data_IF_123108154290
#
_entry.id   IF_123108154290
#
_cell.length_a   1.000
_cell.length_b   1.000
_cell.length_c   1.000
_cell.angle_alpha   90.00
_cell.angle_beta   90.00
_cell.angle_gamma   90.00
#
_symmetry.space_group_name_H-M   'P 1'
#
loop_
_entity.id
_entity.type
_entity.pdbx_description
1 polymer ?
#
# COMPACT_ATOMS: atom_id res chain seq x y z
N UNK A 1 -53.44 -77.13 -46.72
CA UNK A 1 -52.52 -76.14 -45.81
C UNK A 1 -53.30 -75.13 -45.17
N UNK A 2 -54.10 -75.15 -43.96
CA UNK A 2 -54.44 -73.54 -43.48
C UNK A 2 -54.79 -74.21 -42.31
N UNK A 3 -53.93 -73.55 -41.06
CA UNK A 3 -54.03 -74.43 -39.33
C UNK A 3 -54.16 -73.35 -38.34
N UNK A 4 -54.83 -72.69 -37.43
CA UNK A 4 -55.07 -71.92 -36.44
C UNK A 4 -54.15 -71.69 -35.47
N UNK A 5 -54.23 -70.80 -34.68
CA UNK A 5 -54.45 -70.26 -33.14
C UNK A 5 -52.96 -69.51 -32.89
N UNK A 6 -52.63 -68.82 -31.88
CA UNK A 6 -53.52 -68.01 -30.89
C UNK A 6 -52.64 -67.60 -29.64
N UNK A 7 -52.40 -66.19 -29.78
CA UNK A 7 -51.83 -65.63 -28.41
C UNK A 7 -50.74 -65.59 -27.66
N UNK A 8 -50.11 -64.86 -26.88
CA UNK A 8 -49.46 -64.90 -25.58
C UNK A 8 -47.86 -64.08 -25.62
N UNK A 9 -47.95 -62.48 -25.01
CA UNK A 9 -47.21 -62.54 -24.19
C UNK A 9 -45.38 -62.47 -24.07
N UNK A 10 -44.66 -61.91 -24.26
CA UNK A 10 -43.54 -61.19 -22.91
C UNK A 10 -42.51 -60.51 -22.94
N UNK A 11 -42.65 -59.64 -22.08
CA UNK A 11 -41.65 -58.22 -21.23
C UNK A 11 -40.25 -58.87 -22.07
N UNK A 12 -39.71 -57.32 -22.39
CA UNK A 12 -38.39 -57.72 -22.16
C UNK A 12 -37.36 -56.67 -22.31
N UNK A 13 -36.93 -55.28 -21.21
CA UNK A 13 -35.95 -54.41 -21.20
C UNK A 13 -35.01 -53.91 -22.51
N UNK A 14 -34.86 -52.91 -22.54
CA UNK A 14 -33.89 -52.31 -22.28
C UNK A 14 -34.00 -50.68 -22.07
N UNK A 15 -34.02 -50.23 -20.56
CA UNK A 15 -33.25 -49.17 -20.35
C UNK A 15 -32.18 -48.76 -20.33
N UNK A 16 -31.86 -47.76 -21.28
CA UNK A 16 -31.29 -47.13 -21.73
C UNK A 16 -30.86 -46.56 -20.23
N UNK A 17 -29.86 -46.62 -19.59
CA UNK A 17 -29.25 -45.71 -18.55
C UNK A 17 -28.76 -44.67 -19.05
N UNK A 18 -28.90 -43.29 -19.11
CA UNK A 18 -28.23 -42.04 -19.16
C UNK A 18 -28.33 -41.58 -18.04
N UNK A 19 -27.45 -41.76 -16.92
CA UNK A 19 -27.09 -40.67 -15.51
C UNK A 19 -26.66 -39.19 -16.10
N UNK A 20 -27.34 -38.26 -15.93
CA UNK A 20 -27.32 -37.27 -16.20
C UNK A 20 -27.22 -36.94 -15.00
N UNK A 21 -26.62 -36.59 -14.03
CA UNK A 21 -26.77 -36.16 -12.74
C UNK A 21 -26.37 -34.72 -13.32
N UNK A 22 -27.80 -33.75 -12.73
CA UNK A 22 -27.21 -32.00 -12.54
C UNK A 22 -26.94 -31.88 -11.60
N UNK A 23 -25.31 -31.65 -11.23
CA UNK A 23 -24.65 -31.50 -10.25
C UNK A 23 -25.47 -29.67 -9.99
N UNK A 24 -26.23 -30.02 -9.08
CA UNK A 24 -27.02 -28.78 -8.25
C UNK A 24 -25.83 -28.22 -6.98
N UNK A 25 -24.78 -28.32 -6.95
CA UNK A 25 -23.94 -27.99 -6.27
C UNK A 25 -23.27 -26.05 -6.45
N UNK A 26 -24.34 -25.31 -6.34
CA UNK A 26 -23.75 -23.65 -6.62
C UNK A 26 -24.60 -22.97 -5.78
N UNK A 27 -25.17 -23.34 -4.52
CA UNK A 27 -25.68 -22.46 -3.27
C UNK A 27 -25.50 -22.48 -2.14
N UNK A 28 -24.49 -23.31 -1.60
CA UNK A 28 -23.84 -23.38 0.33
C UNK A 28 -22.73 -23.63 -0.03
N UNK A 29 -21.66 -22.57 -0.37
CA UNK A 29 -20.86 -21.67 -0.14
C UNK A 29 -20.62 -20.65 -0.23
N UNK A 30 -21.27 -19.96 1.11
CA UNK A 30 -21.55 -18.34 0.51
C UNK A 30 -21.35 -17.32 2.40
N UNK A 31 -20.76 -18.44 3.50
CA UNK A 31 -20.52 -18.04 4.37
C UNK A 31 -19.20 -17.78 5.25
N UNK A 32 -18.27 -18.69 4.70
CA UNK A 32 -16.49 -18.75 5.36
C UNK A 32 -15.69 -18.78 4.28
N UNK A 33 -16.01 -17.61 3.60
CA UNK A 33 -14.80 -16.92 2.66
C UNK A 33 -14.86 -15.10 2.66
N UNK A 34 -16.20 -14.73 3.87
CA UNK A 34 -16.08 -13.25 3.84
C UNK A 34 -15.14 -12.26 4.91
N UNK A 35 -14.33 -13.48 6.04
CA UNK A 35 -13.68 -12.90 7.00
C UNK A 35 -11.70 -13.29 5.97
N UNK A 36 -11.90 -14.52 5.80
CA UNK A 36 -10.14 -14.63 5.30
C UNK A 36 -9.81 -13.88 4.40
N UNK A 37 -11.27 -13.42 3.45
CA UNK A 37 -10.91 -12.59 2.07
C UNK A 37 -10.99 -10.97 2.23
N UNK A 38 -10.93 -10.70 3.71
CA UNK A 38 -10.91 -9.24 3.95
C UNK A 38 -9.60 -9.15 4.38
N UNK A 39 -9.02 -10.08 5.16
CA UNK A 39 -7.35 -9.57 5.48
C UNK A 39 -6.66 -10.10 4.69
N UNK A 40 -7.05 -10.59 3.67
CA UNK A 40 -5.74 -11.19 2.38
C UNK A 40 -5.77 -9.79 1.38
N UNK A 41 -7.13 -9.39 1.08
CA UNK A 41 -7.12 -8.02 0.30
C UNK A 41 -6.76 -6.37 0.86
N UNK A 42 -6.54 -6.77 2.40
CA UNK A 42 -5.83 -5.72 3.03
C UNK A 42 -4.56 -5.67 3.37
N UNK A 43 -3.73 -6.97 3.43
CA UNK A 43 -2.47 -7.30 3.17
C UNK A 43 -1.87 -7.27 1.96
N UNK A 44 -3.07 -7.42 0.97
CA UNK A 44 -2.44 -7.45 -1.01
C UNK A 44 -2.25 -5.72 -0.55
N UNK A 45 -2.96 -4.95 -0.27
CA UNK A 45 -2.73 -3.68 -0.61
C UNK A 45 -1.58 -2.76 -0.08
N UNK A 46 -1.60 -2.87 1.24
CA UNK A 46 -0.40 -2.55 1.94
C UNK A 46 1.28 -3.50 1.09
N UNK A 47 0.82 -4.33 0.86
CA UNK A 47 1.95 -4.84 0.11
C UNK A 47 2.21 -4.24 -1.08
N UNK A 48 1.81 -3.61 -1.93
CA UNK A 48 1.82 -3.15 -3.12
C UNK A 48 2.04 -1.65 -3.26
N UNK A 49 1.75 -1.24 -1.62
CA UNK A 49 2.64 0.30 -1.39
C UNK A 49 3.54 0.15 -0.97
N UNK A 50 4.07 -0.61 -0.14
CA UNK A 50 5.68 -1.03 -0.12
C UNK A 50 6.08 -1.53 -1.18
N UNK A 51 5.76 -2.02 -2.30
CA UNK A 51 6.36 -2.26 -3.17
C UNK A 51 6.75 -1.35 -4.10
N UNK A 52 5.72 -0.59 -4.19
CA UNK A 52 5.99 0.75 -4.98
C UNK A 52 6.71 1.75 -4.48
N UNK A 53 6.80 1.97 -2.63
CA UNK A 53 7.32 2.72 -2.33
C UNK A 53 9.23 2.43 -2.30
N UNK A 54 9.33 1.07 -2.12
CA UNK A 54 10.93 0.29 -2.54
C UNK A 54 10.83 0.92 -3.89
N UNK A 55 10.52 0.56 -4.64
CA UNK A 55 11.10 0.68 -6.65
C UNK A 55 10.98 2.62 -6.72
N UNK A 56 10.20 3.27 -6.15
CA UNK A 56 10.11 4.61 -6.22
C UNK A 56 11.39 5.51 -5.70
N UNK A 57 11.62 4.88 -4.87
CA UNK A 57 12.82 4.87 -3.85
C UNK A 57 14.38 4.67 -4.51
N UNK A 58 14.36 3.09 -5.09
CA UNK A 58 15.46 2.79 -5.29
C UNK A 58 15.87 3.73 -7.34
N UNK A 59 14.79 3.93 -7.35
CA UNK A 59 14.83 4.95 -9.25
C UNK A 59 15.17 6.26 -8.69
N UNK A 60 15.38 7.04 -7.51
CA UNK A 60 15.05 8.04 -7.26
C UNK A 60 16.06 8.70 -6.67
N UNK A 61 16.41 10.22 -7.36
CA UNK A 61 18.10 10.17 -7.81
C UNK A 61 18.12 11.54 -6.64
N UNK A 62 17.01 11.94 -6.23
CA UNK A 62 16.85 13.14 -5.41
C UNK A 62 15.54 12.89 -4.21
N UNK A 63 16.48 12.42 -2.93
CA UNK A 63 15.75 12.34 -1.88
C UNK A 63 14.75 11.30 -1.59
N UNK A 64 13.98 10.93 -0.55
CA UNK A 64 13.26 9.71 -0.24
C UNK A 64 11.79 9.96 -0.32
N UNK A 65 11.12 8.74 -1.54
CA UNK A 65 9.34 8.64 -1.30
C UNK A 65 9.05 8.04 0.00
N UNK A 66 8.05 8.79 0.59
CA UNK A 66 7.44 8.04 1.51
C UNK A 66 5.58 7.87 1.03
N UNK A 67 5.02 7.20 1.36
CA UNK A 67 3.51 6.72 0.34
C UNK A 67 2.89 6.52 1.70
N UNK A 68 1.67 7.48 1.50
CA UNK A 68 0.17 6.95 2.45
C UNK A 68 0.03 5.75 2.47
N UNK A 69 -0.12 4.67 3.46
CA UNK A 69 -0.31 3.04 3.19
C UNK A 69 0.78 2.44 3.01
N UNK A 70 1.94 2.83 2.57
CA UNK A 70 3.11 1.94 3.00
C UNK A 70 3.13 1.65 4.41
N UNK A 71 3.23 2.13 5.39
CA UNK A 71 3.44 2.15 6.88
C UNK A 71 5.13 1.85 6.94
N UNK A 72 5.66 2.03 6.00
CA UNK A 72 7.48 0.85 6.30
C UNK A 72 8.69 2.52 6.09
N UNK A 73 9.74 2.18 6.65
CA UNK A 73 10.39 3.13 7.15
C UNK A 73 11.14 3.39 5.62
N UNK A 74 12.21 3.95 5.45
CA UNK A 74 12.83 4.88 3.61
C UNK A 74 13.88 5.22 4.22
N UNK A 75 14.84 4.57 3.75
CA UNK A 75 16.59 5.23 3.71
C UNK A 75 17.13 6.12 3.52
N UNK A 76 17.15 6.83 4.06
CA UNK A 76 18.14 8.25 3.39
C UNK A 76 19.40 9.02 3.33
N UNK A 77 20.31 8.48 2.24
CA UNK A 77 21.45 9.01 2.65
C UNK A 77 21.56 10.44 2.60
N UNK A 78 22.52 11.22 3.66
CA UNK A 78 22.51 12.58 3.65
C UNK A 78 23.97 13.21 3.77
N UNK A 79 24.21 14.60 4.68
CA UNK A 79 24.89 14.94 4.90
C UNK A 79 25.35 15.11 6.11
N UNK A 80 24.10 14.61 6.56
CA UNK A 80 24.18 14.63 8.13
C UNK A 80 24.33 12.89 8.82
N UNK A 81 24.50 12.20 8.03
CA UNK A 81 24.55 10.74 7.92
C UNK A 81 23.15 9.90 7.60
N UNK A 82 23.39 9.09 7.85
CA UNK A 82 21.82 7.61 7.34
C UNK A 82 20.73 7.58 7.85
N UNK A 83 19.91 7.94 7.25
CA UNK A 83 18.17 8.33 8.08
C UNK A 83 17.82 7.73 8.08
N UNK A 84 16.63 7.33 8.64
CA UNK A 84 15.64 6.48 8.30
C UNK A 84 14.30 7.13 8.83
N UNK A 85 13.34 7.24 7.52
CA UNK A 85 11.96 8.14 7.59
C UNK A 85 11.15 7.55 7.44
N UNK A 86 9.53 7.60 8.49
CA UNK A 86 8.83 6.83 8.12
C UNK A 86 7.38 8.15 8.51
N UNK A 87 6.11 7.57 7.81
CA UNK A 87 5.13 8.47 7.62
C UNK A 87 3.86 8.01 8.62
N UNK A 88 3.80 8.76 9.98
CA UNK A 88 2.83 8.27 10.85
C UNK A 88 1.36 9.15 10.38
N UNK A 89 0.44 8.80 11.32
CA UNK A 89 -0.69 9.69 11.61
C UNK A 89 -1.13 10.54 11.25
N UNK A 90 -1.08 10.16 9.93
CA UNK A 90 -1.93 10.76 8.63
C UNK A 90 -3.26 10.75 8.86
N UNK A 91 -3.69 12.22 8.86
CA UNK A 91 -5.26 12.35 9.63
C UNK A 91 -5.88 13.91 8.58
N UNK A 92 -6.95 13.85 8.51
CA UNK A 92 -7.73 14.86 8.16
C UNK A 92 -7.94 16.25 8.89
N UNK A 93 -7.52 17.14 8.33
CA UNK A 93 -7.85 18.79 8.90
C UNK A 93 -7.92 19.88 7.80
N UNK A 94 -8.71 21.15 8.45
CA UNK A 94 -9.74 21.70 7.82
C UNK A 94 -8.90 22.13 6.69
N UNK A 95 -8.00 22.82 6.19
CA UNK A 95 -7.28 23.01 5.63
C UNK A 95 -6.55 22.29 4.49
N UNK A 96 -6.66 21.01 5.13
CA UNK A 96 -5.92 19.69 4.24
C UNK A 96 -5.48 18.09 4.83
N UNK A 97 -4.10 17.65 5.02
CA UNK A 97 -3.86 16.88 5.81
C UNK A 97 -2.94 17.14 6.70
N UNK A 98 -2.99 16.55 7.99
CA UNK A 98 -2.03 16.32 9.06
C UNK A 98 -0.92 15.19 8.67
N UNK A 99 0.00 15.17 9.14
CA UNK A 99 0.90 13.77 9.66
C UNK A 99 1.62 14.48 10.03
N UNK A 100 2.64 12.94 10.71
CA UNK A 100 3.76 13.08 11.63
C UNK A 100 5.47 12.67 10.74
N UNK A 101 6.46 13.01 10.74
CA UNK A 101 6.96 12.69 9.98
C UNK A 101 8.26 12.16 11.15
N UNK A 102 8.19 10.72 10.98
CA UNK A 102 9.02 10.49 11.99
C UNK A 102 10.94 9.93 11.61
N UNK A 103 11.80 10.84 12.03
CA UNK A 103 12.81 10.58 11.39
C UNK A 103 14.03 10.18 12.58
N UNK A 104 14.23 8.80 12.11
CA UNK A 104 15.52 7.86 13.21
C UNK A 104 16.81 7.89 12.51
N UNK A 105 17.94 8.49 13.37
CA UNK A 105 19.05 8.48 13.07
C UNK A 105 19.80 6.92 13.17
N UNK A 106 20.54 6.23 11.64
CA UNK A 106 21.00 4.91 11.39
C UNK A 106 22.28 4.83 12.35
N UNK A 107 23.12 5.99 12.70
CA UNK A 107 24.14 5.98 13.55
C UNK A 107 24.33 5.87 15.00
N UNK A 108 25.42 5.97 15.83
CA UNK A 108 25.55 6.19 17.52
C UNK A 108 25.76 7.59 17.68
N UNK A 109 25.76 8.16 16.72
CA UNK A 109 25.96 9.77 16.94
C UNK A 109 24.55 10.56 17.23
N UNK A 110 24.29 11.25 17.75
CA UNK A 110 23.04 12.67 17.86
C UNK A 110 22.70 12.68 16.57
N UNK A 111 21.85 13.38 16.19
CA UNK A 111 21.27 14.00 14.98
C UNK A 111 21.69 15.25 15.05
N UNK A 112 22.36 16.22 14.51
CA UNK A 112 22.36 17.91 14.56
C UNK A 112 21.26 18.36 13.91
N UNK A 113 21.01 19.78 14.50
CA UNK A 113 19.72 20.31 14.00
C UNK A 113 19.91 20.02 12.25
N UNK A 114 19.16 20.42 11.59
CA UNK A 114 18.62 20.24 9.76
C UNK A 114 17.27 20.86 9.23
N UNK A 115 17.38 21.46 8.27
CA UNK A 115 16.58 21.65 7.54
C UNK A 115 16.31 20.54 6.53
N UNK A 116 15.05 20.69 5.75
CA UNK A 116 14.55 19.50 4.99
C UNK A 116 13.52 20.13 4.23
N UNK A 117 13.80 20.17 2.90
CA UNK A 117 12.40 20.12 1.67
C UNK A 117 11.62 19.10 1.92
N UNK A 118 10.27 19.20 1.84
CA UNK A 118 9.06 18.43 1.93
C UNK A 118 8.56 19.21 0.74
N UNK A 119 8.50 17.68 -0.39
CA UNK A 119 7.28 17.62 -1.04
C UNK A 119 6.01 16.70 -1.72
N UNK A 120 5.15 17.16 -1.30
CA UNK A 120 3.89 16.17 -1.78
C UNK A 120 3.16 16.76 -2.56
N UNK A 121 2.31 15.66 -2.88
CA UNK A 121 1.50 15.74 -4.41
C UNK A 121 0.49 14.38 -4.43
N UNK A 122 0.31 13.87 -5.64
CA UNK A 122 -0.26 13.04 -6.52
C UNK A 122 0.46 12.53 -6.92
N UNK A 123 0.73 10.66 -7.18
CA UNK A 123 1.24 10.73 -8.32
C UNK A 123 0.43 9.71 -9.60
N UNK A 124 0.54 10.11 -10.29
CA UNK A 124 -0.12 9.68 -12.05
C UNK A 124 0.66 8.41 -12.71
N UNK A 125 0.15 7.45 -13.59
CA UNK A 125 1.09 6.62 -14.11
C UNK A 125 1.48 5.37 -13.30
N UNK A 126 2.63 4.72 -13.65
CA UNK A 126 2.73 3.27 -13.11
C UNK A 126 3.66 3.57 -12.20
N UNK A 127 3.81 2.70 -11.76
CA UNK A 127 5.72 2.49 -10.51
C UNK A 127 6.51 3.13 -11.31
N UNK A 128 6.50 2.31 -12.98
CA UNK A 128 7.59 3.04 -13.98
C UNK A 128 7.77 4.43 -14.54
N UNK A 129 6.36 4.57 -14.92
CA UNK A 129 6.46 5.75 -15.47
C UNK A 129 5.37 6.18 -15.12
N UNK A 130 6.20 7.26 -13.93
CA UNK A 130 5.25 7.92 -13.15
C UNK A 130 5.24 9.83 -13.21
N UNK A 131 4.35 10.48 -12.91
CA UNK A 131 4.47 11.89 -13.21
C UNK A 131 3.47 12.12 -11.51
N UNK A 132 4.55 13.30 -10.65
CA UNK A 132 4.44 14.22 -9.72
C UNK A 132 3.39 15.14 -10.36
N UNK A 133 1.99 15.33 -9.63
CA UNK A 133 1.15 16.03 -9.73
C UNK A 133 0.68 16.95 -8.80
N UNK A 134 0.24 18.01 -8.94
CA UNK A 134 -0.36 18.89 -8.18
C UNK A 134 0.75 19.25 -6.81
N UNK A 135 1.72 18.72 -7.02
CA UNK A 135 3.42 18.93 -6.19
C UNK A 135 3.00 20.48 -5.06
N UNK A 136 3.54 20.57 -4.29
CA UNK A 136 3.52 21.49 -3.65
C UNK A 136 4.92 21.30 -2.41
N UNK A 137 5.31 22.23 -2.26
CA UNK A 137 6.92 21.96 -1.29
C UNK A 137 6.48 23.02 -0.09
N UNK A 138 7.67 22.67 0.92
CA UNK A 138 7.64 23.44 1.97
C UNK A 138 9.06 23.22 2.48
N UNK A 139 9.38 24.07 3.78
CA UNK A 139 10.79 23.63 4.53
C UNK A 139 10.48 23.45 5.93
N UNK A 140 10.80 22.30 6.35
CA UNK A 140 10.92 22.22 7.37
C UNK A 140 12.11 21.51 8.57
N UNK A 141 12.01 22.41 9.58
CA UNK A 141 12.99 22.44 10.82
C UNK A 141 13.01 21.11 11.65
N UNK A 142 14.27 19.96 11.44
CA UNK A 142 14.68 19.61 12.83
C UNK A 142 15.05 20.16 13.74
N UNK A 143 15.15 20.00 14.83
CA UNK A 143 15.70 20.42 16.50
C UNK A 143 17.20 19.27 16.44
N UNK A 144 18.07 19.55 17.19
CA UNK A 144 19.41 18.78 17.41
C UNK A 144 18.63 17.53 18.35
N UNK A 145 19.17 16.24 18.31
CA UNK A 145 18.57 15.05 19.10
C UNK A 145 20.19 15.36 20.40
N UNK A 146 19.35 15.26 21.39
CA UNK A 146 20.34 14.95 22.63
C UNK A 146 20.55 13.76 22.99
N UNK A 147 20.13 13.04 21.97
CA UNK A 147 20.10 11.02 22.14
C UNK A 147 20.09 10.14 21.09
N UNK A 148 21.29 9.25 21.38
CA UNK A 148 21.58 8.23 20.37
C UNK A 148 20.72 7.17 20.93
N UNK A 149 20.14 6.64 20.13
CA UNK A 149 20.05 6.53 18.70
C UNK A 149 18.95 7.87 18.39
N UNK A 150 19.24 8.35 17.37
CA UNK A 150 18.23 9.83 17.38
C UNK A 150 16.76 9.00 16.84
N UNK A 151 15.82 9.90 17.81
CA UNK A 151 14.39 9.65 16.94
C UNK A 151 13.52 11.02 17.08
N UNK A 152 13.32 11.42 16.21
CA UNK A 152 13.13 12.67 15.77
C UNK A 152 11.30 12.56 15.03
N UNK A 153 10.09 13.52 15.65
CA UNK A 153 8.96 13.61 15.36
C UNK A 153 8.72 15.01 14.83
N UNK A 154 8.93 14.93 13.42
CA UNK A 154 7.67 16.34 13.23
C UNK A 154 6.86 16.33 12.37
N UNK A 155 5.79 17.52 13.04
CA UNK A 155 4.32 17.88 12.43
C UNK A 155 4.55 18.21 10.87
N UNK A 156 3.96 17.48 10.04
CA UNK A 156 3.90 18.09 8.37
C UNK A 156 2.44 18.61 8.34
N UNK A 157 2.00 20.12 8.05
CA UNK A 157 0.75 20.83 7.86
C UNK A 157 0.71 20.22 6.00
N UNK A 158 0.03 19.88 5.39
CA UNK A 158 0.14 19.14 3.71
C UNK A 158 -1.23 20.22 2.98
N UNK A 159 -0.89 21.66 2.92
CA UNK A 159 -2.24 22.34 2.49
C UNK A 159 -2.90 21.91 1.41
N UNK A 160 -4.15 21.92 0.87
CA UNK A 160 -5.05 21.91 -0.02
C UNK A 160 -5.22 20.16 -0.44
N UNK A 161 -4.75 19.27 -0.04
CA UNK A 161 -4.28 17.55 -0.37
C UNK A 161 -5.15 16.68 0.83
N UNK A 162 -5.87 16.13 0.74
CA UNK A 162 -6.82 14.89 1.92
C UNK A 162 -5.84 13.99 2.17
N UNK A 163 -6.20 13.34 2.99
CA UNK A 163 -5.38 12.30 2.76
C UNK A 163 -5.47 10.96 1.74
N UNK A 164 -7.00 10.73 1.43
CA UNK A 164 -6.96 10.35 0.01
C UNK A 164 -6.75 10.58 -1.15
N UNK A 165 -6.38 11.80 -0.90
CA UNK A 165 -5.85 12.59 -2.31
C UNK A 165 -4.09 12.45 -2.10
N UNK A 166 -4.09 12.31 -0.99
CA UNK A 166 -2.14 12.40 -1.00
C UNK A 166 -1.63 10.87 -1.49
N UNK A 167 -0.74 11.40 -2.20
CA UNK A 167 0.27 10.28 -2.90
C UNK A 167 1.31 10.15 -2.74
N UNK A 168 1.60 10.89 -2.82
CA UNK A 168 3.33 10.43 -2.00
C UNK A 168 3.65 11.85 -1.08
N UNK A 169 4.68 11.66 -0.33
CA UNK A 169 5.67 12.73 0.50
C UNK A 169 6.75 12.69 0.28
N UNK A 170 8.00 13.26 -0.80
CA UNK A 170 9.62 13.08 -1.07
C UNK A 170 10.15 14.19 -0.41
N UNK A 171 10.81 13.45 0.60
CA UNK A 171 11.86 14.40 1.87
C UNK A 171 13.18 14.44 0.69
N UNK A 172 13.86 15.32 1.01
CA UNK A 172 14.93 16.16 0.09
C UNK A 172 16.04 17.39 0.70
N UNK A 173 17.38 17.35 0.28
CA UNK A 173 17.39 18.39 0.45
C UNK A 173 17.70 18.71 1.83
N UNK A 174 18.27 17.73 2.81
CA UNK A 174 18.53 17.65 3.75
C UNK A 174 19.88 18.45 4.06
N UNK A 175 20.02 19.66 5.10
CA UNK A 175 21.19 20.63 5.16
C UNK A 175 21.15 21.02 6.60
N UNK A 176 22.41 20.30 7.51
CA UNK A 176 22.55 20.85 8.87
C UNK A 176 22.32 22.73 8.91
N UNK A 177 21.25 22.84 9.96
CA UNK A 177 21.49 24.14 10.35
C UNK A 177 22.35 24.43 11.24
N UNK A 178 23.58 25.01 10.89
CA UNK A 178 24.65 25.60 12.14
C UNK A 178 24.28 26.86 12.78
N UNK A 179 23.43 25.99 14.17
CA UNK A 179 23.16 26.92 15.15
C UNK A 179 24.80 27.61 15.53
#
# INVERSE_FOLDING_TARGET
MTRRYLSILLVGNLLSLTACAPQSDIRQMHQNISTLNKEMNQLNQETVKITQQNKLNADSTRGVYLLPGANTPARLESQIGTLRMMLLNITPVADGTHATLQIQGESRDPLPAFSATVEYGQIQGTTENYQEVNAQSFLVNAPASLLAPSDVNISLQLKGITPERLGFIRIHDIQPVNQ
#
